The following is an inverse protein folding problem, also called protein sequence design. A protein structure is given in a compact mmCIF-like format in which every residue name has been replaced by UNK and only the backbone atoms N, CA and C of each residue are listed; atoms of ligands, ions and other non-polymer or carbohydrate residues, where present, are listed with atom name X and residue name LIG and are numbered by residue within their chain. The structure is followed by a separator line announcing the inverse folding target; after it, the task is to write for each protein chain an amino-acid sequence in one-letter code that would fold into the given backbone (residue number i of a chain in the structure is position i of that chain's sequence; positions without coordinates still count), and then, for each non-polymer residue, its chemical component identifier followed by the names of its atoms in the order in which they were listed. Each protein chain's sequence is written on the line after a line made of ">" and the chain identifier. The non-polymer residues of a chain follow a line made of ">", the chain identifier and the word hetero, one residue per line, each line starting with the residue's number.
data_IF_095754547798
#
_entry.id   IF_095754547798
#
_cell.length_a   1.000
_cell.length_b   1.000
_cell.length_c   1.000
_cell.angle_alpha   90.00
_cell.angle_beta   90.00
_cell.angle_gamma   90.00
#
_symmetry.space_group_name_H-M   'P 1'
#
loop_
_entity.id
_entity.type
_entity.pdbx_description
1 polymer ?
#
# COMPACT_ATOMS: atom_id res chain seq x y z
N UNK A 1 -11.88 -1.93 23.52
CA UNK A 1 -12.62 -2.22 22.81
C UNK A 1 -13.04 -1.03 22.08
N UNK A 2 -12.39 -0.80 20.86
CA UNK A 2 -12.41 0.48 19.79
C UNK A 2 -14.12 0.54 19.13
N UNK A 3 -14.58 1.58 19.33
CA UNK A 3 -16.10 1.66 19.41
C UNK A 3 -16.47 1.42 17.79
N UNK A 4 -17.91 1.63 17.60
CA UNK A 4 -18.42 1.45 16.43
C UNK A 4 -18.17 2.14 15.39
N UNK A 5 -17.75 3.32 15.93
CA UNK A 5 -17.76 4.55 15.25
C UNK A 5 -15.60 4.37 14.12
N UNK A 6 -14.94 3.31 15.41
CA UNK A 6 -13.77 2.65 14.47
C UNK A 6 -13.26 1.98 13.55
N UNK A 7 -14.58 0.92 13.72
CA UNK A 7 -15.05 -0.05 12.51
C UNK A 7 -16.05 0.49 11.63
N UNK A 8 -16.82 1.48 11.35
CA UNK A 8 -17.45 2.54 10.58
C UNK A 8 -16.05 3.13 9.56
N UNK A 9 -15.16 3.99 10.83
CA UNK A 9 -14.13 4.57 9.59
C UNK A 9 -13.10 3.44 9.10
N UNK A 10 -13.01 2.53 9.41
CA UNK A 10 -12.26 0.98 8.91
C UNK A 10 -12.82 0.84 7.49
N UNK A 11 -14.27 0.35 7.49
CA UNK A 11 -14.98 0.56 6.14
C UNK A 11 -14.98 1.25 5.48
N UNK A 12 -15.15 2.68 5.57
CA UNK A 12 -14.87 3.78 4.97
C UNK A 12 -13.83 3.70 3.92
N UNK A 13 -13.03 3.50 4.81
CA UNK A 13 -11.07 3.82 4.53
C UNK A 13 -11.20 2.14 3.49
N UNK A 14 -11.70 1.41 3.80
CA UNK A 14 -11.42 0.07 2.75
C UNK A 14 -12.07 0.55 1.15
N UNK A 15 -13.43 0.89 1.13
CA UNK A 15 -14.68 1.30 0.54
C UNK A 15 -13.83 2.50 -0.25
N UNK A 16 -13.32 3.59 0.12
CA UNK A 16 -12.00 4.34 -0.52
C UNK A 16 -11.26 3.75 -1.77
N UNK A 17 -10.37 3.03 -0.59
CA UNK A 17 -9.40 2.11 -1.05
C UNK A 17 -9.61 1.57 -2.37
N UNK A 18 -10.93 0.47 -2.18
CA UNK A 18 -11.23 0.34 -2.97
C UNK A 18 -11.98 1.04 -4.61
N UNK A 19 -12.65 2.11 -4.29
CA UNK A 19 -12.78 3.23 -5.32
C UNK A 19 -11.99 3.69 -6.13
N UNK A 20 -11.19 3.99 -5.19
CA UNK A 20 -9.58 4.60 -6.13
C UNK A 20 -9.01 3.51 -6.72
N UNK A 21 -8.69 2.47 -6.47
CA UNK A 21 -7.68 1.30 -7.03
C UNK A 21 -8.89 1.07 -8.15
N UNK A 22 -9.94 1.22 -8.33
CA UNK A 22 -10.65 0.50 -9.62
C UNK A 22 -10.93 1.89 -10.63
N UNK A 23 -10.81 2.88 -10.03
CA UNK A 23 -10.35 4.18 -11.10
C UNK A 23 -8.76 4.14 -11.85
N UNK A 24 -8.19 3.70 -10.98
CA UNK A 24 -6.55 3.47 -11.77
C UNK A 24 -6.29 1.78 -12.67
N UNK A 25 -7.04 1.40 -12.75
CA UNK A 25 -7.62 0.13 -12.75
C UNK A 25 -8.06 0.20 -14.19
N UNK A 26 -9.28 1.19 -14.68
CA UNK A 26 -9.55 1.39 -15.32
C UNK A 26 -8.90 2.44 -16.51
N UNK A 27 -7.70 3.32 -15.81
CA UNK A 27 -6.86 4.32 -16.28
C UNK A 27 -5.47 3.21 -16.63
N UNK A 28 -5.18 2.40 -16.13
CA UNK A 28 -3.50 1.99 -16.59
C UNK A 28 -3.76 0.71 -16.73
N UNK A 29 -4.57 -0.64 -16.33
CA UNK A 29 -4.98 -1.67 -16.23
C UNK A 29 -5.28 -2.27 -14.85
N UNK A 30 -5.23 -3.42 -14.35
CA UNK A 30 -5.57 -4.29 -13.21
C UNK A 30 -4.03 -4.09 -12.34
N UNK A 31 -4.31 -3.69 -11.46
CA UNK A 31 -2.87 -3.72 -10.30
C UNK A 31 -2.86 -4.70 -10.06
N UNK A 32 -1.62 -5.23 -9.11
CA UNK A 32 -1.05 -6.46 -8.76
C UNK A 32 -0.90 -5.95 -7.11
N UNK A 33 -1.15 -6.69 -6.07
CA UNK A 33 -1.18 -6.74 -4.77
C UNK A 33 0.21 -7.23 -4.63
N UNK A 34 1.23 -6.71 -3.70
CA UNK A 34 2.17 -7.40 -2.82
C UNK A 34 2.11 -7.36 -1.68
N UNK A 35 1.87 -7.92 -0.81
CA UNK A 35 2.01 -8.44 0.45
C UNK A 35 2.83 -7.86 0.85
N UNK A 36 2.79 -7.02 2.30
CA UNK A 36 3.54 -5.97 2.82
C UNK A 36 3.82 -7.25 4.39
N UNK A 37 4.53 -8.48 4.42
CA UNK A 37 4.87 -9.07 5.84
C UNK A 37 5.96 -8.55 6.64
N UNK A 38 5.66 -8.24 7.84
CA UNK A 38 7.10 -8.19 8.69
C UNK A 38 7.97 -9.53 8.54
N UNK A 39 8.56 -9.52 7.71
CA UNK A 39 9.47 -10.57 7.97
C UNK A 39 11.00 -10.61 8.66
N UNK A 40 11.82 -9.42 9.55
CA UNK A 40 12.66 -9.48 10.13
C UNK A 40 13.49 -8.85 9.04
N UNK A 41 13.48 -8.95 7.87
CA UNK A 41 14.76 -8.95 6.80
C UNK A 41 14.55 -7.23 6.40
N UNK A 42 15.94 -6.82 6.34
CA UNK A 42 16.49 -5.47 5.82
C UNK A 42 15.61 -5.49 4.58
N UNK A 43 14.47 -4.73 4.18
CA UNK A 43 13.77 -4.10 3.05
C UNK A 43 15.07 -3.15 2.13
N UNK A 44 14.99 -3.40 1.05
CA UNK A 44 15.71 -2.26 0.10
C UNK A 44 14.56 -1.09 0.33
N UNK A 45 14.94 -0.49 -0.23
CA UNK A 45 13.91 1.16 -0.80
C UNK A 45 13.28 0.89 -2.11
N UNK A 46 12.20 0.98 -2.30
CA UNK A 46 11.55 2.42 -1.49
C UNK A 46 10.78 1.10 0.07
N UNK A 47 10.61 0.19 -0.24
CA UNK A 47 9.98 -0.47 1.30
C UNK A 47 10.21 -0.22 2.60
N UNK A 48 11.67 -0.11 2.65
CA UNK A 48 12.37 0.22 3.92
C UNK A 48 11.50 1.54 4.37
N UNK A 49 11.66 3.00 3.60
CA UNK A 49 10.84 3.88 4.10
C UNK A 49 9.31 3.82 4.20
N UNK A 50 8.92 2.78 4.34
CA UNK A 50 7.37 2.72 4.11
C UNK A 50 7.48 1.77 5.45
N UNK A 51 7.95 0.91 5.57
CA UNK A 51 8.84 0.39 6.89
C UNK A 51 8.50 1.00 8.25
N UNK A 52 9.54 2.40 7.91
CA UNK A 52 10.09 3.37 9.02
C UNK A 52 8.91 4.58 9.23
N UNK A 53 7.94 4.30 8.20
CA UNK A 53 6.69 5.02 8.39
C UNK A 53 5.60 4.43 8.73
N UNK A 54 5.93 3.13 9.61
CA UNK A 54 4.57 2.30 9.79
C UNK A 54 3.42 2.12 8.54
N UNK A 55 3.78 2.71 7.36
CA UNK A 55 3.17 1.95 6.17
C UNK A 55 3.08 0.58 5.50
N UNK A 56 2.42 -0.51 6.62
CA UNK A 56 2.36 -2.38 6.54
C UNK A 56 1.73 -2.55 6.03
N UNK A 57 0.41 -1.88 5.31
CA UNK A 57 -0.57 -2.20 4.36
C UNK A 57 0.21 -2.86 2.90
N UNK A 58 -0.78 -3.72 2.28
CA UNK A 58 -0.40 -4.22 1.27
C UNK A 58 -0.46 -3.33 0.08
N UNK A 59 0.21 -3.50 -0.62
CA UNK A 59 0.49 -2.39 -1.90
C UNK A 59 -0.21 -2.74 -3.23
N UNK A 60 -1.37 -1.90 -3.46
CA UNK A 60 -1.55 -2.13 -4.69
C UNK A 60 -0.63 -1.59 -5.84
N UNK A 61 -0.45 -2.08 -6.99
CA UNK A 61 0.64 -2.04 -7.88
C UNK A 61 0.53 -1.58 -9.45
N UNK A 62 0.31 -0.41 -9.91
CA UNK A 62 0.83 -0.41 -10.84
C UNK A 62 2.08 -0.09 -11.28
N UNK A 63 2.21 -0.88 -12.70
CA UNK A 63 3.74 -0.12 -13.38
C UNK A 63 4.20 -1.24 -14.20
N UNK A 64 5.52 -0.98 -14.99
CA UNK A 64 5.54 0.35 -15.37
C UNK A 64 4.53 1.22 -16.25
N UNK A 65 3.65 2.55 -15.71
CA UNK A 65 3.24 3.45 -16.58
C UNK A 65 3.69 4.11 -17.78
N UNK A 66 3.16 4.27 -18.49
CA UNK A 66 3.69 4.76 -19.89
C UNK A 66 4.59 5.99 -19.63
N UNK A 67 4.34 6.96 -18.36
CA UNK A 67 5.72 7.44 -18.25
C UNK A 67 7.10 7.07 -17.54
N UNK A 68 7.15 5.61 -17.46
CA UNK A 68 7.90 4.52 -17.11
C UNK A 68 7.81 4.73 -15.59
N UNK A 69 7.17 5.54 -15.07
CA UNK A 69 7.14 5.05 -13.62
C UNK A 69 6.38 4.15 -13.00
N UNK A 70 6.46 3.53 -11.68
CA UNK A 70 5.52 2.67 -11.36
C UNK A 70 5.11 3.40 -9.61
N UNK A 71 3.52 3.23 -9.77
CA UNK A 71 2.90 3.69 -8.72
C UNK A 71 2.37 2.76 -7.58
N UNK A 72 1.78 3.22 -6.70
CA UNK A 72 1.43 1.75 -5.73
C UNK A 72 0.67 2.81 -4.60
N UNK A 73 -0.68 2.14 -4.18
CA UNK A 73 -1.38 2.46 -2.97
C UNK A 73 -1.46 1.45 -1.70
N UNK A 74 -1.47 1.84 -0.86
CA UNK A 74 -1.56 0.65 0.83
C UNK A 74 -2.32 1.97 1.45
N UNK A 75 -3.43 1.05 1.96
CA UNK A 75 -4.16 1.68 3.34
C UNK A 75 -3.25 0.83 4.67
N UNK A 76 -2.85 2.20 5.77
CA UNK A 76 -2.59 1.85 6.81
C UNK A 76 -2.85 1.94 7.99
N UNK A 77 -2.91 1.74 9.12
CA UNK A 77 -3.37 2.74 10.73
C UNK A 77 -2.55 3.96 10.95
N UNK A 78 -2.70 4.42 11.44
CA UNK A 78 -2.90 5.63 12.36
C UNK A 78 -2.72 5.69 13.74
N UNK A 79 -2.28 6.21 14.35
CA UNK A 79 -1.99 6.59 15.94
C UNK A 79 -2.46 7.80 15.68
N UNK A 80 -3.26 8.61 15.47
CA UNK A 80 -3.57 9.46 15.26
C UNK A 80 -5.79 9.99 15.38
N UNK A 81 -5.77 11.04 15.32
CA UNK A 81 -7.40 11.14 15.28
C UNK A 81 -8.53 10.90 14.34
N UNK A 82 -7.71 10.14 12.65
CA UNK A 82 -7.96 9.72 11.92
C UNK A 82 -7.62 7.79 12.09
N UNK A 83 -8.49 7.07 12.17
CA UNK A 83 -7.90 5.66 12.49
C UNK A 83 -7.07 5.34 10.69
N UNK A 84 -7.10 5.24 10.13
CA UNK A 84 -6.79 4.85 8.56
C UNK A 84 -6.10 6.05 8.03
N UNK A 85 -4.64 5.70 7.20
CA UNK A 85 -3.77 6.56 6.18
C UNK A 85 -3.68 6.04 5.13
N UNK A 86 -4.49 6.66 4.09
CA UNK A 86 -3.97 6.04 2.26
C UNK A 86 -2.80 6.50 1.89
N UNK A 87 -1.57 5.54 1.80
CA UNK A 87 -0.03 6.08 1.68
C UNK A 87 -0.55 5.75 0.00
N UNK A 88 0.28 6.67 -0.83
CA UNK A 88 0.56 6.64 -2.35
C UNK A 88 2.37 6.44 -2.36
N UNK A 89 2.87 5.64 -3.20
CA UNK A 89 4.04 5.61 -3.70
C UNK A 89 4.49 5.90 -5.05
N UNK A 90 5.39 6.93 -5.51
CA UNK A 90 5.58 6.88 -7.04
C UNK A 90 7.54 6.88 -7.02
N UNK A 91 8.01 6.12 -7.51
CA UNK A 91 8.95 5.49 -7.80
C UNK A 91 9.61 5.53 -9.60
N UNK A 92 10.67 5.74 -10.21
CA UNK A 92 11.17 5.34 -11.36
C UNK A 92 11.90 3.95 -11.19
N UNK A 93 11.95 3.23 -10.05
CA UNK A 93 12.26 2.39 -10.04
C UNK A 93 11.14 0.85 -9.59
N UNK A 94 11.30 -0.38 -10.35
CA UNK A 94 10.48 -1.54 -10.42
C UNK A 94 10.31 -1.77 -8.73
N UNK A 95 9.27 -1.88 -8.74
CA UNK A 95 7.80 -2.44 -7.06
C UNK A 95 8.13 -3.67 -7.34
N UNK A 96 9.13 -5.01 -7.07
CA UNK A 96 9.31 -6.25 -6.95
C UNK A 96 8.97 -6.45 -5.46
N UNK A 97 8.57 -7.66 -5.52
CA UNK A 97 8.53 -8.31 -4.19
C UNK A 97 10.16 -8.79 -4.18
N UNK A 98 10.20 -8.24 -2.47
CA UNK A 98 11.92 -8.72 -2.15
C UNK A 98 12.18 -10.02 -2.16
N UNK A 99 13.26 -10.84 -2.62
CA UNK A 99 13.40 -12.30 -1.80
C UNK A 99 12.81 -12.55 -1.39
N UNK A 100 12.39 -13.63 -1.26
CA UNK A 100 11.71 -14.41 0.53
C UNK A 100 13.51 -14.89 1.24
N UNK A 101 13.73 -14.86 2.45
CA UNK A 101 14.81 -15.57 3.12
C UNK A 101 14.93 -16.60 2.56
N UNK A 102 15.61 -17.29 2.32
CA UNK A 102 16.30 -18.59 1.92
C UNK A 102 15.81 -19.52 3.02
N UNK A 103 14.36 -20.89 2.52
CA UNK A 103 14.54 -21.42 3.48
C UNK A 103 15.43 -22.90 3.93
#
# INVERSE_FOLDING_TARGET
>A
MYGREWNEAEERAELHLMTLAARLDARFGPHRTLVMRPTGVVHPEPFRTLVAKDCLGDLRLWGPLPSGRWAALSLNQSDGDAPMILTALVTDRPLTRPPDPAS
#
